data_IF_329258431354
#
_entry.id   IF_329258431354
#
_cell.length_a   1.000
_cell.length_b   1.000
_cell.length_c   1.000
_cell.angle_alpha   90.00
_cell.angle_beta   90.00
_cell.angle_gamma   90.00
#
_symmetry.space_group_name_H-M   'P 1'
#
loop_
_entity.id
_entity.type
_entity.pdbx_description
1 polymer ?
#
# COMPACT_ATOMS: atom_id res chain seq x y z
N UNK A 1 -1.90 -9.21 3.78
CA UNK A 1 -1.18 -8.86 5.18
C UNK A 1 -1.22 -10.70 6.03
N UNK A 2 0.10 -11.13 4.73
CA UNK A 2 0.09 -12.74 5.72
C UNK A 2 1.47 -13.36 6.26
N UNK A 3 1.18 -13.56 7.26
CA UNK A 3 2.59 -14.57 7.96
C UNK A 3 2.74 -14.35 9.42
N UNK A 4 3.45 -15.01 10.02
CA UNK A 4 3.81 -14.58 11.63
C UNK A 4 4.20 -13.52 11.89
N UNK A 5 4.76 -12.61 11.45
CA UNK A 5 5.82 -11.60 12.03
C UNK A 5 5.47 -10.47 11.08
N UNK A 6 4.19 -10.03 10.17
CA UNK A 6 3.68 -8.98 9.91
C UNK A 6 4.20 -7.77 10.49
N UNK A 7 4.62 -6.82 9.92
CA UNK A 7 4.76 -5.43 10.15
C UNK A 7 3.17 -4.75 9.96
N UNK A 8 3.19 -3.47 9.88
CA UNK A 8 2.30 -2.73 9.82
C UNK A 8 1.98 -1.91 8.49
N UNK A 9 0.46 -1.76 8.03
CA UNK A 9 0.08 -0.92 6.74
C UNK A 9 -0.71 0.14 7.25
N UNK A 10 0.03 2.08 6.74
CA UNK A 10 -0.55 2.91 7.51
C UNK A 10 -0.94 3.77 6.47
N UNK A 11 -2.32 4.43 6.20
CA UNK A 11 -2.61 5.36 5.39
C UNK A 11 -2.01 7.05 5.59
N UNK A 12 -1.58 7.46 5.37
CA UNK A 12 -1.31 8.98 6.10
C UNK A 12 -1.65 9.97 4.77
N UNK A 13 -2.08 11.21 5.34
CA UNK A 13 -2.26 12.23 4.63
C UNK A 13 -1.17 13.06 5.08
N UNK A 14 -0.55 13.57 3.70
CA UNK A 14 0.54 14.85 4.36
C UNK A 14 0.20 15.32 3.38
N UNK A 15 -0.03 17.36 3.73
CA UNK A 15 0.47 18.50 3.62
C UNK A 15 1.80 18.93 1.86
N UNK A 16 1.57 19.99 1.65
CA UNK A 16 2.73 20.47 1.13
C UNK A 16 3.95 20.82 2.05
N UNK A 17 3.49 21.31 3.18
CA UNK A 17 4.59 20.96 4.22
C UNK A 17 5.11 19.47 4.99
N UNK A 18 6.08 19.04 4.48
CA UNK A 18 6.21 17.52 5.05
C UNK A 18 6.50 17.05 6.30
N UNK A 19 6.20 17.76 7.13
CA UNK A 19 5.98 17.81 8.47
C UNK A 19 4.42 17.44 8.92
N UNK A 20 3.65 17.79 7.90
CA UNK A 20 2.32 17.61 8.66
C UNK A 20 1.97 16.83 8.22
N UNK A 21 1.92 15.44 8.91
CA UNK A 21 1.21 14.66 8.32
C UNK A 21 0.04 13.57 9.00
N UNK A 22 -0.94 13.17 8.83
CA UNK A 22 -1.98 12.82 10.01
C UNK A 22 -1.94 11.17 9.24
N UNK A 23 -2.35 10.51 9.77
CA UNK A 23 -2.65 8.83 9.84
C UNK A 23 -4.28 8.68 9.49
N UNK A 24 -4.71 8.35 8.91
CA UNK A 24 -6.28 8.42 8.17
C UNK A 24 -6.38 6.83 8.83
N UNK A 25 -5.74 5.75 8.67
CA UNK A 25 -6.15 4.14 8.60
C UNK A 25 -4.84 3.70 9.19
N UNK A 26 -4.69 1.93 9.66
CA UNK A 26 -3.90 1.85 10.00
C UNK A 26 -4.65 0.09 9.83
N UNK A 27 -3.60 -0.95 9.83
CA UNK A 27 -3.54 -1.96 10.08
C UNK A 27 -2.39 -2.84 10.62
N UNK A 28 -2.07 -3.34 11.27
CA UNK A 28 -1.19 -4.27 12.10
C UNK A 28 -1.27 -5.74 12.67
N UNK A 29 -0.37 -6.59 11.43
CA UNK A 29 -0.23 -8.29 12.44
C UNK A 29 -1.11 -8.98 10.99
N UNK A 30 -1.14 -10.34 11.15
CA UNK A 30 -1.62 -11.24 10.15
C UNK A 30 -2.95 -10.81 9.86
N UNK A 31 -3.46 -10.41 8.85
CA UNK A 31 -4.83 -10.16 8.45
C UNK A 31 -5.47 -11.83 7.79
N UNK A 32 -4.70 -12.85 7.41
CA UNK A 32 -5.06 -13.80 6.69
C UNK A 32 -4.87 -13.65 5.44
N UNK A 33 -4.54 -14.89 4.99
CA UNK A 33 -4.49 -15.50 3.59
C UNK A 33 -5.47 -14.60 2.25
N UNK A 34 -5.97 -14.24 2.11
CA UNK A 34 -6.97 -13.54 1.12
C UNK A 34 -6.76 -12.45 1.32
N UNK A 35 -6.54 -11.64 -0.37
CA UNK A 35 -7.17 -10.28 -0.41
C UNK A 35 -8.34 -9.23 0.33
N UNK A 36 -7.80 -8.44 1.14
CA UNK A 36 -8.60 -8.02 1.60
C UNK A 36 -9.19 -6.17 1.14
N UNK A 37 -10.24 -5.81 0.82
CA UNK A 37 -10.62 -4.15 0.51
C UNK A 37 -10.68 -3.24 1.97
N UNK A 38 -10.34 -2.61 1.48
CA UNK A 38 -10.30 -1.27 2.63
C UNK A 38 -10.97 0.15 1.61
N UNK A 39 -11.80 0.55 2.39
CA UNK A 39 -12.51 1.81 1.79
C UNK A 39 -12.36 2.77 2.95
N UNK A 40 -11.73 4.05 2.49
CA UNK A 40 -11.72 5.43 3.77
C UNK A 40 -12.57 6.32 2.96
N UNK A 41 -13.15 7.52 3.65
CA UNK A 41 -13.54 8.76 3.35
C UNK A 41 -12.81 9.58 3.89
N UNK A 42 -11.88 10.23 3.82
CA UNK A 42 -11.20 11.77 4.42
C UNK A 42 -11.82 13.15 3.38
N UNK A 43 -11.50 13.60 4.31
CA UNK A 43 -12.18 15.60 3.94
C UNK A 43 -10.62 15.89 3.88
N UNK A 44 -9.91 16.69 2.62
CA UNK A 44 -8.84 17.09 2.73
C UNK A 44 -9.07 18.70 2.66
N UNK A 45 -8.37 19.71 3.56
CA UNK A 45 -8.42 20.78 4.31
C UNK A 45 -7.48 21.79 3.15
N UNK A 46 -6.88 21.10 2.52
CA UNK A 46 -5.43 21.86 1.92
C UNK A 46 -4.92 20.83 0.66
N UNK A 47 -3.92 21.24 -0.03
CA UNK A 47 -3.28 20.18 -0.62
C UNK A 47 -2.70 19.23 -0.03
N UNK A 48 -2.85 17.72 -0.17
CA UNK A 48 -2.34 16.52 0.05
C UNK A 48 -1.39 15.57 -0.84
N UNK A 49 -0.63 14.74 -0.15
CA UNK A 49 -0.94 13.28 -1.01
C UNK A 49 -1.19 12.63 0.01
N UNK A 50 -1.57 11.46 -0.36
CA UNK A 50 -1.76 10.14 0.01
C UNK A 50 -0.28 9.10 0.43
N UNK A 51 0.18 8.67 1.30
CA UNK A 51 1.21 8.23 1.45
C UNK A 51 0.39 6.71 2.26
N UNK A 52 1.37 5.64 1.49
CA UNK A 52 1.27 4.35 2.21
C UNK A 52 2.52 3.68 2.79
N UNK A 53 2.34 3.64 3.93
CA UNK A 53 3.41 3.33 4.71
C UNK A 53 3.58 2.03 5.01
N UNK A 54 4.30 0.64 4.81
CA UNK A 54 4.36 -0.33 5.44
C UNK A 54 5.67 -0.25 6.10
N UNK A 55 5.82 -1.08 7.21
CA UNK A 55 6.69 -1.48 8.05
C UNK A 55 6.66 -3.00 8.38
N UNK A 56 8.20 -3.54 8.60
CA UNK A 56 8.50 -4.66 8.60
C UNK A 56 8.49 -5.21 10.41
N UNK A 57 7.72 -6.52 10.13
CA UNK A 57 7.76 -7.08 11.75
C UNK A 57 8.56 -8.00 12.10
N UNK A 58 9.23 -8.66 10.91
CA UNK A 58 10.06 -9.72 11.16
C UNK A 58 10.23 -10.47 9.88
N UNK A 59 10.84 -11.42 9.76
CA UNK A 59 11.64 -12.79 9.10
C UNK A 59 10.45 -13.21 7.79
N UNK A 60 9.11 -13.46 8.26
CA UNK A 60 7.95 -14.18 8.01
C UNK A 60 6.99 -13.43 8.08
N UNK A 61 7.06 -12.77 7.60
CA UNK A 61 5.59 -11.66 7.27
C UNK A 61 5.60 -10.96 6.05
N UNK A 62 4.91 -10.53 5.16
CA UNK A 62 4.85 -10.04 4.41
C UNK A 62 3.72 -9.01 3.73
N UNK A 63 3.24 -7.70 3.28
CA UNK A 63 2.45 -6.82 3.14
C UNK A 63 2.10 -6.47 1.49
N UNK A 64 1.09 -7.09 0.96
CA UNK A 64 1.03 -6.72 -0.54
C UNK A 64 -0.35 -5.77 -0.81
N UNK A 65 -0.21 -5.02 -1.61
CA UNK A 65 -1.22 -4.19 -2.08
C UNK A 65 -1.70 -4.33 -3.54
N UNK A 66 -2.75 -3.82 -3.79
CA UNK A 66 -3.72 -4.15 -5.28
C UNK A 66 -4.44 -3.05 -5.62
N UNK A 67 -4.62 -2.72 -7.00
CA UNK A 67 -6.31 -2.29 -6.96
C UNK A 67 -6.22 -0.52 -6.38
N UNK A 68 -5.26 0.12 -6.29
CA UNK A 68 -5.38 1.29 -5.69
C UNK A 68 -6.04 2.36 -6.39
N UNK A 69 -7.07 3.28 -5.95
CA UNK A 69 -7.79 3.79 -6.08
C UNK A 69 -8.28 5.09 -5.59
N UNK A 70 -8.16 6.41 -6.01
CA UNK A 70 -8.08 7.45 -5.43
C UNK A 70 -8.88 8.69 -6.10
N UNK A 71 -10.57 8.62 -5.71
CA UNK A 71 -11.19 9.65 -6.57
C UNK A 71 -12.12 10.81 -5.37
N UNK A 72 -12.11 11.71 -6.51
CA UNK A 72 -13.31 12.61 -5.76
C UNK A 72 -14.82 12.45 -5.65
N UNK A 73 -14.75 12.74 -4.36
CA UNK A 73 -16.53 12.82 -4.14
C UNK A 73 -16.73 11.02 -3.25
N UNK A 74 -17.78 10.65 -2.87
CA UNK A 74 -18.26 9.43 -2.27
C UNK A 74 -17.33 8.42 -3.37
N UNK A 75 -16.82 7.34 -3.08
CA UNK A 75 -16.69 5.77 -3.30
C UNK A 75 -17.81 5.48 -4.40
N UNK A 76 -17.92 5.57 -5.60
CA UNK A 76 -18.21 5.00 -6.57
C UNK A 76 -17.21 4.39 -7.38
N UNK A 77 -17.99 3.13 -7.69
CA UNK A 77 -17.01 1.97 -8.27
C UNK A 77 -15.96 3.02 -9.27
N UNK A 78 -15.42 3.09 -9.38
CA UNK A 78 -14.06 4.04 -10.18
C UNK A 78 -13.76 2.99 -10.90
N UNK A 79 -13.33 3.20 -12.37
CA UNK A 79 -13.07 2.81 -13.32
C UNK A 79 -11.47 2.98 -13.24
N UNK A 80 -11.14 3.91 -12.70
CA UNK A 80 -9.43 4.18 -12.70
C UNK A 80 -9.15 3.72 -11.52
N UNK A 81 -8.65 2.00 -11.16
CA UNK A 81 -7.97 1.23 -10.25
C UNK A 81 -6.65 1.40 -11.11
N UNK A 82 -5.88 1.66 -10.02
CA UNK A 82 -4.44 1.20 -10.39
C UNK A 82 -4.40 -0.46 -9.90
N UNK A 83 -4.39 -1.02 -10.97
CA UNK A 83 -4.25 -2.40 -10.43
C UNK A 83 -2.65 -2.89 -11.39
N UNK A 84 -1.66 -1.94 -11.15
CA UNK A 84 -0.33 -2.04 -11.32
C UNK A 84 0.01 -2.74 -12.68
N UNK A 85 -0.77 -3.54 -13.82
CA UNK A 85 -0.42 -4.27 -14.90
C UNK A 85 0.29 -3.02 -16.00
N UNK A 86 0.37 -1.97 -16.01
CA UNK A 86 0.93 -0.96 -16.65
C UNK A 86 2.07 -0.57 -15.78
N UNK A 87 2.11 -0.87 -14.79
CA UNK A 87 3.06 0.25 -14.26
C UNK A 87 2.61 0.75 -13.01
N UNK A 88 2.51 2.02 -12.16
CA UNK A 88 2.29 2.38 -10.81
C UNK A 88 1.88 3.71 -10.98
N UNK A 89 1.16 3.61 -11.80
CA UNK A 89 -0.20 4.87 -12.48
C UNK A 89 0.17 6.21 -11.74
N UNK A 90 1.49 6.59 -11.60
CA UNK A 90 1.57 8.00 -10.59
C UNK A 90 1.56 7.64 -9.35
N UNK A 91 1.92 6.72 -8.51
CA UNK A 91 2.48 6.57 -7.45
C UNK A 91 4.21 6.77 -7.36
N UNK A 92 4.40 7.04 -6.41
CA UNK A 92 6.13 7.48 -6.75
C UNK A 92 6.74 6.48 -5.44
N UNK A 93 7.87 6.00 -5.48
CA UNK A 93 8.47 5.49 -4.44
C UNK A 93 9.16 6.64 -3.65
N UNK A 94 9.39 7.12 -2.42
CA UNK A 94 9.91 7.72 -1.49
C UNK A 94 11.45 6.96 -1.62
N UNK A 95 12.60 8.22 -1.04
CA UNK A 95 13.80 7.10 -0.99
C UNK A 95 14.70 7.97 0.23
N UNK A 96 13.78 8.07 1.34
CA UNK A 96 14.31 8.47 2.58
C UNK A 96 13.46 7.89 3.56
N UNK A 97 13.78 6.31 2.83
CA UNK A 97 13.34 5.41 4.22
C UNK A 97 14.22 4.50 4.07
N UNK A 98 13.54 3.00 4.32
CA UNK A 98 14.63 2.00 4.61
C UNK A 98 14.71 1.21 3.50
N UNK A 99 13.80 1.00 2.62
CA UNK A 99 13.34 0.01 1.77
C UNK A 99 12.40 0.92 0.51
N UNK A 100 12.31 0.37 -0.31
CA UNK A 100 11.61 0.28 -1.41
C UNK A 100 10.53 -1.02 -1.80
N UNK A 101 9.18 -0.73 -1.99
CA UNK A 101 8.08 -1.20 -2.27
C UNK A 101 8.48 -2.34 -3.41
N UNK A 102 8.28 -3.19 -3.85
CA UNK A 102 8.25 -4.29 -5.13
C UNK A 102 7.43 -4.49 -5.91
N UNK A 103 7.69 -4.54 -7.25
CA UNK A 103 6.58 -5.05 -8.14
C UNK A 103 6.89 -6.30 -8.20
N UNK A 104 5.59 -7.52 -8.55
CA UNK A 104 6.34 -8.31 -8.39
C UNK A 104 5.13 -9.36 -9.13
N UNK A 105 5.19 -10.48 -10.01
CA UNK A 105 3.80 -11.19 -10.11
C UNK A 105 4.33 -12.39 -9.53
N UNK A 106 3.54 -13.66 -8.94
CA UNK A 106 3.69 -14.71 -8.60
C UNK A 106 3.65 -14.55 -7.16
N UNK A 107 4.04 -15.77 -6.73
CA UNK A 107 4.50 -15.55 -4.95
C UNK A 107 5.38 -14.95 -4.69
N UNK A 108 5.50 -14.56 -3.64
CA UNK A 108 6.33 -13.79 -2.84
C UNK A 108 7.87 -15.25 -2.47
N UNK A 109 8.84 -15.01 -1.86
CA UNK A 109 10.34 -15.63 -2.04
C UNK A 109 10.08 -16.36 -0.79
N UNK A 110 9.63 -15.86 0.06
CA UNK A 110 9.29 -16.40 1.62
C UNK A 110 8.12 -17.14 1.41
N UNK A 111 8.03 -19.05 1.82
CA UNK A 111 6.85 -19.79 1.84
C UNK A 111 5.57 -19.10 3.12
N UNK A 112 4.79 -19.51 2.86
CA UNK A 112 3.54 -18.35 3.52
C UNK A 112 3.62 -17.41 3.89
N UNK A 113 4.18 -16.58 2.81
CA UNK A 113 3.29 -14.84 2.66
C UNK A 113 3.49 -14.52 1.75
N UNK A 114 2.83 -13.13 1.74
CA UNK A 114 2.21 -12.54 0.15
C UNK A 114 1.05 -13.53 -0.33
N UNK A 115 1.16 -13.06 -1.67
CA UNK A 115 -0.13 -13.66 -2.39
C UNK A 115 0.21 -14.46 -2.86
N UNK A 116 -0.62 -15.49 -3.15
CA UNK A 116 -0.08 -16.13 -4.43
C UNK A 116 -0.38 -16.17 -6.08
N UNK A 117 -1.10 -15.21 -6.21
CA UNK A 117 -1.71 -14.44 -7.34
C UNK A 117 -2.45 -12.84 -7.29
N UNK A 118 -1.67 -12.36 -8.25
CA UNK A 118 -2.71 -10.76 -8.55
C UNK A 118 -4.46 -10.87 -8.35
N UNK A 119 -4.62 -9.67 -7.68
CA UNK A 119 -6.11 -9.37 -7.27
C UNK A 119 -6.76 -9.62 -8.88
N UNK A 120 -6.38 -8.41 -9.29
CA UNK A 120 -7.28 -7.80 -10.61
C UNK A 120 -7.38 -8.68 -11.80
N UNK A 121 -6.33 -9.39 -11.70
CA UNK A 121 -6.19 -10.85 -12.89
C UNK A 121 -6.73 -12.23 -12.61
N UNK A 122 -6.50 -12.16 -11.18
CA UNK A 122 -6.43 -13.77 -10.19
C UNK A 122 -5.44 -14.58 -10.98
N UNK A 123 -4.35 -14.14 -11.21
CA UNK A 123 -3.22 -14.92 -11.97
C UNK A 123 -1.56 -15.11 -11.54
N UNK A 124 -0.71 -15.54 -11.13
CA UNK A 124 0.40 -15.63 -11.27
C UNK A 124 1.07 -14.76 -12.18
N UNK A 125 0.64 -14.42 -13.37
CA UNK A 125 0.97 -13.49 -13.96
C UNK A 125 0.97 -11.99 -13.82
N UNK A 126 0.09 -11.56 -13.22
CA UNK A 126 -0.52 -10.44 -13.14
C UNK A 126 0.55 -9.57 -12.00
N UNK A 127 -0.14 -8.11 -11.87
CA UNK A 127 1.11 -7.73 -10.75
C UNK A 127 0.72 -6.94 -9.51
N UNK A 128 0.95 -6.74 -8.71
CA UNK A 128 1.28 -5.73 -6.95
C UNK A 128 2.36 -5.51 -6.84
N UNK A 129 2.10 -4.81 -6.00
CA UNK A 129 3.10 -4.50 -5.36
C UNK A 129 3.49 -4.89 -3.80
N UNK A 130 4.19 -5.16 -3.14
CA UNK A 130 4.85 -5.97 -1.49
C UNK A 130 5.65 -5.51 -1.30
N UNK A 131 6.03 -5.28 0.43
CA UNK A 131 6.65 -5.34 1.01
C UNK A 131 7.82 -6.48 1.27
N UNK A 132 8.66 -7.23 0.94
CA UNK A 132 9.37 -8.19 0.81
C UNK A 132 9.81 -8.14 2.66
N UNK A 133 9.77 -9.33 3.62
CA UNK A 133 10.34 -9.51 4.81
C UNK A 133 11.82 -10.68 4.34
N UNK A 134 12.78 -10.47 5.02
CA UNK A 134 14.01 -11.18 4.76
C UNK A 134 14.68 -11.23 6.28
N UNK A 135 15.49 -12.01 6.24
CA UNK A 135 16.46 -12.46 7.28
C UNK A 135 17.53 -11.69 7.92
N UNK A 136 17.71 -10.40 6.93
CA UNK A 136 18.08 -9.81 7.37
C UNK A 136 17.40 -8.15 7.61
N UNK A 137 16.36 -8.13 7.73
CA UNK A 137 15.68 -6.80 7.88
C UNK A 137 15.56 -6.82 9.34
N UNK A 138 15.35 -5.86 10.05
CA UNK A 138 14.78 -5.30 11.32
C UNK A 138 13.24 -4.99 11.07
N UNK A 139 13.10 -5.24 12.34
CA UNK A 139 11.51 -4.70 13.20
C UNK A 139 11.62 -3.61 12.89
N UNK A 140 10.60 -2.92 12.46
CA UNK A 140 10.32 -1.69 12.06
C UNK A 140 10.99 -0.46 11.15
N UNK A 141 11.83 -0.91 10.46
CA UNK A 141 12.13 -0.63 8.99
C UNK A 141 10.79 -0.34 8.35
N UNK A 142 11.04 0.76 6.99
CA UNK A 142 9.53 1.50 6.51
C UNK A 142 10.12 1.14 5.22
N UNK A 143 8.73 0.73 4.48
CA UNK A 143 8.78 1.42 2.90
C UNK A 143 7.64 2.10 2.47
N UNK A 144 7.30 2.97 1.72
CA UNK A 144 6.82 4.46 1.16
C UNK A 144 6.53 4.64 0.06
N UNK A 145 5.70 5.12 -0.63
CA UNK A 145 5.39 5.22 -1.46
C UNK A 145 4.00 6.46 -1.12
N UNK A 146 4.09 7.19 -2.61
CA UNK A 146 3.32 8.80 -2.11
C UNK A 146 2.55 8.73 -4.02
N UNK A 147 1.25 8.89 -3.69
CA UNK A 147 0.18 9.12 -4.64
C UNK A 147 0.77 10.84 -5.31
N UNK A 148 0.27 10.95 -6.46
CA UNK A 148 -0.03 12.76 -6.73
C UNK A 148 -0.45 13.34 -6.00
N UNK A 149 -0.46 14.57 -5.83
CA UNK A 149 -1.01 15.60 -5.22
C UNK A 149 -2.33 16.41 -5.69
N UNK A 150 -3.46 16.19 -4.78
CA UNK A 150 -4.57 16.49 -4.26
C UNK A 150 -5.05 17.38 -3.87
N UNK A 151 -5.88 18.29 -4.64
CA UNK A 151 -7.01 19.49 -4.42
C UNK A 151 -7.58 19.13 -2.82
N UNK A 152 -7.55 20.45 -2.02
CA UNK A 152 -8.42 20.34 -0.78
C UNK A 152 -10.02 19.70 -1.54
N UNK A 153 -10.44 18.64 -0.63
CA UNK A 153 -12.04 18.59 -1.23
C UNK A 153 -11.89 16.72 -0.39
N UNK A 154 -13.33 15.84 -0.83
CA UNK A 154 -13.85 14.54 0.04
C UNK A 154 -12.74 14.03 -1.00
N UNK A 155 -12.27 13.50 -0.66
CA UNK A 155 -11.20 11.90 -1.07
C UNK A 155 -11.63 10.49 -0.45
N UNK A 156 -11.92 10.19 -1.63
CA UNK A 156 -12.37 8.59 -1.18
C UNK A 156 -10.89 7.83 -2.02
N UNK A 157 -10.51 6.91 -0.78
CA UNK A 157 -9.27 5.63 -0.67
C UNK A 157 -9.52 4.47 -0.87
N UNK A 158 -9.54 3.92 -1.79
CA UNK A 158 -9.66 1.91 -2.16
C UNK A 158 -8.71 1.66 -2.28
N UNK A 159 -8.39 0.42 -1.36
CA UNK A 159 -7.07 -0.47 -1.56
C UNK A 159 -7.65 -2.19 -1.53
#
# INVERSE_FOLDING_TARGET
MFGATVGSLRMLLQTTDPRNKTTVWQKSGNQGDEWQLVQIHVTLQSVYQVILEATVGGEAGDIAIDDLSLSYGPCTASSDLCDFEEGNCGWQQQTDDDFDWVRQSGPTHNPNTGPDSDHTTNAPSGHYYYLSSSNTDRAGQTARMSSPLYPSGVLSIIE
#
